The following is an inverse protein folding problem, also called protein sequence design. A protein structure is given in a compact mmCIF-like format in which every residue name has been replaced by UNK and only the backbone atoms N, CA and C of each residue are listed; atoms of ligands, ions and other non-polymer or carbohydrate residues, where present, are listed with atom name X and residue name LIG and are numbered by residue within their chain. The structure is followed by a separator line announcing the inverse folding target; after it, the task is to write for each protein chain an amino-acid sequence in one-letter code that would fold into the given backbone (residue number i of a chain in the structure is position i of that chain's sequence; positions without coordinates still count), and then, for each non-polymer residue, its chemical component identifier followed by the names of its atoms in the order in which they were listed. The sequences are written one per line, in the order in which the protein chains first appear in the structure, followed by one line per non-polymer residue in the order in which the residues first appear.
data_IF_115491497099
#
_entry.id   IF_115491497099
#
_cell.length_a   1.000
_cell.length_b   1.000
_cell.length_c   1.000
_cell.angle_alpha   90.00
_cell.angle_beta   90.00
_cell.angle_gamma   90.00
#
_symmetry.space_group_name_H-M   'P 1'
#
loop_
_entity.id
_entity.type
_entity.pdbx_description
1 polymer ?
#
# COMPACT_ATOMS: atom_id res chain seq x y z
N UNK A 1 -20.40 6.65 -27.96
CA UNK A 1 -19.95 5.40 -27.81
C UNK A 1 -19.93 4.70 -28.71
N UNK A 2 -18.49 4.43 -29.19
CA UNK A 2 -18.03 3.28 -29.96
C UNK A 2 -18.28 1.75 -29.40
N UNK A 3 -19.51 0.52 -29.66
CA UNK A 3 -19.29 -0.07 -28.77
C UNK A 3 -18.11 -1.14 -28.89
N UNK A 4 -17.39 -1.26 -30.02
CA UNK A 4 -16.55 -2.11 -30.43
C UNK A 4 -15.32 -1.83 -29.60
N UNK A 5 -14.91 -0.69 -29.11
CA UNK A 5 -13.79 -0.56 -28.27
C UNK A 5 -13.70 -0.79 -26.55
N UNK A 6 -15.44 -1.17 -26.63
CA UNK A 6 -15.46 -1.90 -24.89
C UNK A 6 -14.88 -3.19 -24.85
N UNK A 7 -14.39 -4.13 -25.94
CA UNK A 7 -13.39 -4.98 -25.50
C UNK A 7 -11.80 -4.50 -25.02
N UNK A 8 -11.65 -3.85 -26.05
CA UNK A 8 -9.97 -2.88 -25.45
C UNK A 8 -9.82 -2.57 -23.82
N UNK A 9 -11.23 -1.83 -23.72
CA UNK A 9 -11.41 -1.18 -22.15
C UNK A 9 -11.35 -2.29 -21.21
N UNK A 10 -12.31 -3.37 -21.55
CA UNK A 10 -12.06 -4.31 -20.62
C UNK A 10 -11.27 -5.23 -20.40
N UNK A 11 -10.24 -5.53 -20.97
CA UNK A 11 -8.98 -6.53 -21.00
C UNK A 11 -8.00 -4.97 -20.69
N UNK A 12 -8.10 -3.95 -20.89
CA UNK A 12 -6.72 -3.16 -19.98
C UNK A 12 -7.44 -3.24 -18.89
N UNK A 13 -8.58 -3.03 -18.51
CA UNK A 13 -8.92 -2.03 -16.80
C UNK A 13 -8.78 -4.11 -15.65
N UNK A 14 -8.73 -4.79 -16.76
CA UNK A 14 -8.63 -6.11 -16.08
C UNK A 14 -7.02 -6.00 -15.64
N UNK A 15 -6.21 -6.15 -16.73
CA UNK A 15 -4.39 -5.80 -16.63
C UNK A 15 -3.91 -5.39 -15.42
N UNK A 16 -4.51 -3.97 -15.24
CA UNK A 16 -4.64 -2.50 -14.71
C UNK A 16 -5.39 -3.22 -13.09
N UNK A 17 -6.08 -3.76 -13.06
CA UNK A 17 -6.98 -4.58 -11.42
C UNK A 17 -5.77 -5.42 -11.29
N UNK A 18 -5.35 -6.74 -12.00
CA UNK A 18 -4.30 -7.53 -11.79
C UNK A 18 -3.05 -6.92 -11.56
N UNK A 19 -2.52 -5.75 -11.85
CA UNK A 19 -1.35 -5.21 -11.67
C UNK A 19 -1.08 -4.21 -10.46
N UNK A 20 -2.50 -3.88 -9.64
CA UNK A 20 -2.85 -2.81 -8.77
C UNK A 20 -2.98 -4.14 -7.53
N UNK A 21 -4.10 -5.17 -7.76
CA UNK A 21 -4.14 -6.52 -6.91
C UNK A 21 -3.12 -6.33 -5.92
N UNK A 22 -3.00 -6.21 -4.71
CA UNK A 22 -1.66 -6.61 -3.77
C UNK A 22 -1.71 -7.79 -4.28
N UNK A 23 -0.54 -8.32 -4.24
CA UNK A 23 0.00 -9.33 -4.99
C UNK A 23 0.57 -10.41 -3.75
N UNK A 24 -0.16 -11.28 -3.23
CA UNK A 24 -0.62 -12.20 -2.35
C UNK A 24 0.68 -12.72 -2.49
N UNK A 25 1.57 -11.94 -1.46
CA UNK A 25 3.17 -12.37 -1.01
C UNK A 25 2.86 -14.20 -0.62
N UNK A 26 3.28 -14.90 -0.96
CA UNK A 26 3.07 -16.14 0.36
C UNK A 26 3.31 -15.82 0.97
N UNK A 27 2.45 -15.76 1.74
CA UNK A 27 2.33 -15.93 3.29
C UNK A 27 2.83 -17.21 4.26
N UNK A 28 3.51 -17.62 3.47
CA UNK A 28 4.00 -19.06 4.06
C UNK A 28 4.93 -18.48 6.01
N UNK A 29 4.00 -18.36 6.77
CA UNK A 29 4.53 -18.14 8.38
C UNK A 29 4.70 -16.40 8.47
N UNK A 30 3.86 -15.87 9.52
CA UNK A 30 4.30 -14.81 10.47
C UNK A 30 5.22 -15.38 10.81
N UNK A 31 6.64 -15.43 10.70
CA UNK A 31 7.87 -15.23 11.83
C UNK A 31 7.58 -14.02 12.43
N UNK A 32 7.34 -14.92 13.92
CA UNK A 32 7.33 -14.10 15.41
C UNK A 32 8.55 -13.00 15.04
N UNK A 33 8.15 -11.50 14.26
CA UNK A 33 8.82 -10.62 14.39
C UNK A 33 9.47 -10.01 16.01
N UNK A 34 10.51 -10.65 16.66
CA UNK A 34 10.55 -10.11 17.97
C UNK A 34 10.68 -8.50 18.35
N UNK A 35 9.90 -9.08 19.48
CA UNK A 35 9.01 -8.07 19.77
C UNK A 35 9.92 -6.95 20.61
N UNK A 36 11.37 -6.30 20.14
CA UNK A 36 12.32 -5.39 20.66
C UNK A 36 12.15 -4.18 19.77
N UNK A 37 11.64 -3.28 20.27
CA UNK A 37 11.60 -1.84 20.26
C UNK A 37 12.59 -1.16 20.24
N UNK A 38 13.41 -0.83 19.28
CA UNK A 38 14.32 -0.02 19.74
C UNK A 38 13.98 1.34 19.79
N UNK A 39 14.09 2.21 20.73
CA UNK A 39 13.64 4.05 21.32
C UNK A 39 12.29 4.09 20.33
N UNK A 40 11.81 5.07 21.47
CA UNK A 40 10.45 5.88 21.15
C UNK A 40 11.45 6.60 20.45
N UNK A 41 11.50 7.15 19.03
CA UNK A 41 12.28 8.26 18.72
C UNK A 41 11.03 9.47 18.74
N UNK A 42 11.51 10.43 19.45
CA UNK A 42 10.79 11.38 19.88
C UNK A 42 9.89 11.85 18.96
N UNK A 43 8.66 11.45 19.47
CA UNK A 43 7.16 12.42 18.50
C UNK A 43 7.45 13.71 17.90
N UNK A 44 8.13 14.25 17.21
CA UNK A 44 8.06 15.40 16.25
C UNK A 44 8.87 15.18 15.22
N UNK A 45 8.89 14.37 14.37
CA UNK A 45 9.52 13.99 13.06
C UNK A 45 9.00 14.91 12.18
N UNK A 46 9.28 16.08 11.34
CA UNK A 46 8.04 16.71 10.53
C UNK A 46 8.48 15.12 9.54
N UNK A 47 7.15 14.84 9.34
CA UNK A 47 7.26 13.95 7.99
C UNK A 47 6.95 14.95 6.42
N UNK A 48 7.97 15.15 5.89
CA UNK A 48 7.75 15.93 4.33
C UNK A 48 6.86 14.28 3.31
N UNK A 49 5.57 14.85 3.31
CA UNK A 49 4.87 14.35 2.36
C UNK A 49 5.13 14.43 0.69
N UNK A 50 5.35 13.33 -0.14
CA UNK A 50 5.31 13.21 -1.36
C UNK A 50 4.32 13.39 -2.13
N UNK A 51 3.96 13.59 -3.44
CA UNK A 51 3.30 12.90 -4.12
C UNK A 51 2.91 11.44 -3.94
N UNK A 52 1.52 11.14 -3.80
CA UNK A 52 1.42 9.53 -3.88
C UNK A 52 1.20 9.24 -2.29
N UNK A 53 2.08 9.78 -1.37
CA UNK A 53 1.82 9.38 -0.28
C UNK A 53 0.32 9.26 0.61
N UNK A 54 -0.28 8.58 1.30
CA UNK A 54 -1.80 8.55 1.75
C UNK A 54 -1.38 8.48 3.08
N UNK A 55 -2.80 9.39 3.75
CA UNK A 55 -2.66 9.67 5.47
C UNK A 55 -2.66 8.22 6.36
N UNK A 56 -3.27 7.07 5.76
CA UNK A 56 -3.27 5.94 6.35
C UNK A 56 -1.84 5.48 5.90
N UNK A 57 -0.99 4.94 5.19
CA UNK A 57 0.23 5.02 5.07
C UNK A 57 1.57 5.40 5.97
N UNK A 58 1.07 6.81 5.90
CA UNK A 58 1.73 7.70 6.93
C UNK A 58 1.43 6.91 8.24
N UNK A 59 0.57 7.21 8.25
CA UNK A 59 0.06 6.59 9.89
C UNK A 59 0.24 5.33 10.17
N UNK A 60 0.21 4.45 9.54
CA UNK A 60 1.19 3.00 9.89
C UNK A 60 2.85 2.94 9.82
N UNK A 61 3.24 4.03 8.84
CA UNK A 61 4.55 3.76 9.19
C UNK A 61 4.93 4.63 10.61
N UNK A 62 4.36 5.68 11.43
CA UNK A 62 4.31 6.62 12.38
C UNK A 62 4.04 6.05 13.32
N UNK A 63 3.26 4.54 13.26
CA UNK A 63 2.62 3.89 14.33
C UNK A 63 1.39 4.26 14.78
N UNK A 64 0.94 5.36 14.19
CA UNK A 64 0.05 6.14 15.06
C UNK A 64 -1.53 5.07 14.10
N UNK A 65 -2.32 4.37 15.19
CA UNK A 65 -3.04 3.90 14.80
C UNK A 65 -4.35 4.60 14.30
N UNK A 66 -5.18 4.76 14.17
CA UNK A 66 -6.41 5.60 13.68
C UNK A 66 -7.55 5.33 14.59
#
# INVERSE_FOLDING_TARGET
DDPSVSKEILAEAKKLNDAQAPKEEDNNKPGKEDNKKPGKEDGNGVHVVKPGDTVNDIAKANGTTA
#
